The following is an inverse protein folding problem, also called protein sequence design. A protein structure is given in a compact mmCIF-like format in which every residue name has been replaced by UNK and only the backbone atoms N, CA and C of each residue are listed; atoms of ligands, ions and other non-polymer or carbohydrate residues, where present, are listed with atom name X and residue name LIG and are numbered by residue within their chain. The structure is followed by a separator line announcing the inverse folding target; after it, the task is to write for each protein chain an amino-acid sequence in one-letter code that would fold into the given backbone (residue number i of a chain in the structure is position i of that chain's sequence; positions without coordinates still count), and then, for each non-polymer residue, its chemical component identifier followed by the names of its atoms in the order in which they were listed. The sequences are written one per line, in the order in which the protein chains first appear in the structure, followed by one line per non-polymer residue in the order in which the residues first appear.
data_IF_980652807826
#
_entry.id   IF_980652807826
#
_cell.length_a   1.000
_cell.length_b   1.000
_cell.length_c   1.000
_cell.angle_alpha   90.00
_cell.angle_beta   90.00
_cell.angle_gamma   90.00
#
_symmetry.space_group_name_H-M   'P 1'
#
loop_
_entity.id
_entity.type
_entity.pdbx_description
1 polymer ?
#
# COMPACT_ATOMS: atom_id res chain seq x y z
N UNK A 1 -3.36 -5.12 -16.81
CA UNK A 1 -4.55 -5.71 -17.40
C UNK A 1 -5.58 -4.63 -18.26
N UNK A 2 -5.91 -4.67 -19.40
CA UNK A 2 -6.85 -3.48 -20.48
C UNK A 2 -7.99 -3.41 -19.65
N UNK A 3 -8.57 -2.50 -19.33
CA UNK A 3 -10.18 -2.20 -18.36
C UNK A 3 -10.09 -1.33 -19.50
N UNK A 4 -11.72 -1.50 -20.40
CA UNK A 4 -12.70 -0.61 -20.88
C UNK A 4 -13.76 -0.18 -19.79
N UNK A 5 -13.69 1.39 -20.09
CA UNK A 5 -14.98 2.01 -18.67
C UNK A 5 -15.34 2.58 -19.87
N UNK A 6 -16.91 2.21 -20.36
CA UNK A 6 -17.77 3.21 -21.26
C UNK A 6 -18.56 4.30 -19.87
N UNK A 7 -19.84 4.55 -20.24
CA UNK A 7 -20.69 5.21 -19.45
C UNK A 7 -21.21 4.25 -18.84
N UNK A 8 -21.82 3.41 -19.42
CA UNK A 8 -22.87 2.50 -18.23
C UNK A 8 -22.58 0.99 -18.85
N UNK A 9 -21.19 0.94 -18.99
CA UNK A 9 -20.54 -0.33 -19.26
C UNK A 9 -19.15 -0.45 -18.95
N UNK A 10 -18.38 -1.83 -18.29
CA UNK A 10 -17.03 -2.27 -18.52
C UNK A 10 -16.80 -3.53 -18.81
N UNK A 11 -15.78 -3.21 -19.35
CA UNK A 11 -14.94 -4.66 -19.99
C UNK A 11 -13.79 -4.49 -19.98
N UNK A 12 -13.05 -6.32 -19.68
CA UNK A 12 -12.15 -6.73 -19.22
C UNK A 12 -11.24 -7.25 -20.83
N UNK A 13 -10.26 -7.52 -20.83
CA UNK A 13 -9.38 -8.04 -22.11
C UNK A 13 -9.38 -9.69 -21.53
N UNK A 14 -9.98 -9.94 -20.62
CA UNK A 14 -10.28 -11.50 -20.18
C UNK A 14 -11.56 -11.76 -20.94
N UNK A 15 -12.20 -10.78 -20.90
CA UNK A 15 -13.89 -11.48 -21.56
C UNK A 15 -14.89 -10.93 -20.27
N UNK A 16 -14.23 -10.12 -19.34
CA UNK A 16 -15.56 -9.99 -18.29
C UNK A 16 -16.24 -8.73 -18.87
N UNK A 17 -17.44 -8.64 -18.59
CA UNK A 17 -18.11 -7.50 -18.93
C UNK A 17 -19.10 -7.39 -18.20
N UNK A 18 -19.62 -6.09 -17.68
CA UNK A 18 -20.87 -5.92 -17.02
C UNK A 18 -21.59 -4.34 -17.64
N UNK A 19 -22.96 -4.29 -17.05
CA UNK A 19 -23.47 -3.13 -17.61
C UNK A 19 -24.59 -2.39 -16.59
N UNK A 20 -24.64 -1.53 -16.66
CA UNK A 20 -25.97 -1.08 -15.43
C UNK A 20 -26.61 0.36 -16.42
N UNK A 21 -27.71 0.21 -15.90
CA UNK A 21 -28.85 1.33 -16.00
C UNK A 21 -28.58 2.74 -15.79
N UNK A 22 -29.69 3.67 -16.08
CA UNK A 22 -29.59 4.91 -15.48
C UNK A 22 -29.67 5.15 -14.11
N UNK A 23 -30.00 4.37 -13.65
CA UNK A 23 -30.17 4.81 -11.73
C UNK A 23 -28.85 3.86 -11.43
N UNK A 24 -28.08 2.79 -11.75
CA UNK A 24 -26.73 2.14 -11.55
C UNK A 24 -25.86 3.34 -10.66
N UNK A 25 -25.01 3.01 -10.01
CA UNK A 25 -24.19 3.54 -9.35
C UNK A 25 -22.45 2.78 -9.61
N UNK A 26 -21.74 2.50 -9.97
CA UNK A 26 -20.11 2.46 -9.51
C UNK A 26 -19.32 3.22 -9.19
N UNK A 27 -19.05 2.13 -7.91
CA UNK A 27 -17.82 2.86 -6.73
C UNK A 27 -16.13 1.93 -7.35
N UNK A 28 -15.12 2.97 -7.69
CA UNK A 28 -14.08 1.66 -8.42
C UNK A 28 -13.04 2.28 -7.02
N UNK A 29 -13.20 0.62 -6.11
CA UNK A 29 -12.54 0.42 -4.93
C UNK A 29 -11.33 -0.43 -5.62
N UNK A 30 -10.30 0.63 -6.15
CA UNK A 30 -9.20 -0.19 -7.05
C UNK A 30 -8.06 0.31 -6.59
N UNK A 31 -7.85 0.62 -5.38
CA UNK A 31 -6.55 1.21 -4.40
C UNK A 31 -5.67 1.63 -5.31
N UNK A 32 -4.52 1.46 -5.20
CA UNK A 32 -3.32 1.85 -5.82
C UNK A 32 -3.38 1.84 -7.16
N UNK A 33 -4.46 0.62 -7.79
CA UNK A 33 -4.27 0.53 -9.36
C UNK A 33 -4.80 1.39 -10.14
N UNK A 34 -5.35 2.29 -9.53
CA UNK A 34 -6.29 3.44 -10.31
C UNK A 34 -6.11 4.27 -11.09
N UNK A 35 -4.33 4.03 -11.18
CA UNK A 35 -3.28 4.56 -12.07
C UNK A 35 -4.08 4.70 -13.41
N UNK A 36 -2.85 4.68 -14.40
CA UNK A 36 -2.74 4.32 -15.87
C UNK A 36 -3.21 3.56 -16.82
N UNK A 37 -4.15 2.42 -15.91
CA UNK A 37 -4.80 1.69 -16.42
C UNK A 37 -6.49 2.21 -17.03
N UNK A 38 -6.88 3.46 -15.22
CA UNK A 38 -8.04 3.87 -15.62
C UNK A 38 -7.95 5.42 -16.15
N UNK A 39 -8.23 5.31 -17.79
CA UNK A 39 -8.29 6.40 -18.94
C UNK A 39 -9.33 7.14 -18.10
N UNK A 40 -10.02 7.40 -16.95
CA UNK A 40 -10.59 8.22 -16.94
C UNK A 40 -10.48 9.44 -15.85
N UNK A 41 -11.36 10.05 -15.36
CA UNK A 41 -10.46 10.96 -13.88
C UNK A 41 -10.29 10.77 -12.86
N UNK A 42 -10.06 9.53 -12.61
CA UNK A 42 -9.50 8.97 -11.58
C UNK A 42 -8.07 9.24 -10.96
N UNK A 43 -7.28 8.88 -12.58
CA UNK A 43 -5.78 9.80 -12.68
C UNK A 43 -5.86 11.14 -12.08
N UNK A 44 -6.53 11.90 -12.21
CA UNK A 44 -6.31 13.32 -11.46
C UNK A 44 -6.90 13.74 -10.11
N UNK A 45 -7.62 12.18 -9.71
CA UNK A 45 -7.67 12.36 -7.96
C UNK A 45 -7.45 11.61 -7.52
N UNK A 46 -6.20 10.16 -7.87
CA UNK A 46 -5.69 9.54 -7.62
C UNK A 46 -4.30 9.66 -7.62
N UNK A 47 -3.36 9.56 -6.81
CA UNK A 47 -1.67 8.91 -6.25
C UNK A 47 -1.32 8.09 -6.39
N UNK A 48 -0.73 7.03 -6.61
CA UNK A 48 -0.60 6.34 -6.48
C UNK A 48 0.70 6.15 -5.77
N UNK A 49 0.97 5.42 -4.70
CA UNK A 49 1.93 5.23 -3.67
C UNK A 49 2.02 4.06 -2.90
N UNK A 50 3.75 4.05 -2.96
CA UNK A 50 4.33 2.68 -2.90
C UNK A 50 4.10 2.73 -1.11
N UNK A 51 4.07 2.26 0.24
CA UNK A 51 4.12 1.76 1.43
C UNK A 51 5.26 0.81 1.47
N UNK A 52 6.51 1.24 2.40
CA UNK A 52 7.51 0.18 2.18
C UNK A 52 7.27 0.14 4.13
N UNK A 53 7.06 -1.23 4.56
CA UNK A 53 7.27 -1.91 5.69
C UNK A 53 8.36 -2.77 6.36
N UNK A 54 9.21 -2.62 7.03
CA UNK A 54 10.38 -3.46 8.22
C UNK A 54 9.33 -3.88 9.05
N UNK A 55 9.68 -5.13 9.18
CA UNK A 55 9.10 -5.97 9.98
C UNK A 55 10.51 -6.95 10.70
N UNK A 56 10.26 -7.09 12.36
CA UNK A 56 11.27 -8.07 12.95
C UNK A 56 10.82 -9.26 12.33
N UNK A 57 11.58 -10.60 12.94
CA UNK A 57 11.41 -11.67 13.11
C UNK A 57 10.50 -11.91 14.77
N UNK A 58 9.12 -12.50 14.97
CA UNK A 58 8.17 -12.81 16.06
C UNK A 58 8.73 -12.57 17.05
N UNK A 59 8.77 -11.37 17.85
CA UNK A 59 9.38 -11.14 19.17
C UNK A 59 9.12 -12.04 20.46
N UNK A 60 9.49 -12.20 21.29
CA UNK A 60 8.96 -13.11 22.54
C UNK A 60 8.24 -12.28 23.76
N UNK A 61 7.20 -12.67 23.91
CA UNK A 61 6.26 -11.94 25.13
C UNK A 61 7.01 -11.26 26.11
N UNK A 62 8.30 -11.46 26.47
CA UNK A 62 8.98 -10.78 27.72
C UNK A 62 9.12 -9.08 27.02
N UNK A 63 9.89 -9.36 25.67
CA UNK A 63 9.83 -8.16 24.87
C UNK A 63 8.32 -7.47 24.97
N UNK A 64 7.50 -7.62 24.75
CA UNK A 64 6.47 -7.10 24.22
C UNK A 64 6.19 -6.75 26.20
N UNK A 65 6.00 -7.58 26.55
CA UNK A 65 5.75 -6.65 28.21
C UNK A 65 6.36 -5.85 28.51
N UNK A 66 7.65 -6.33 28.69
CA UNK A 66 8.74 -4.63 28.74
C UNK A 66 8.15 -3.50 28.02
N UNK A 67 7.69 -3.37 26.64
CA UNK A 67 7.28 -2.27 25.64
C UNK A 67 6.28 -2.06 25.83
N UNK A 68 5.00 -2.70 26.54
CA UNK A 68 3.33 -2.37 26.98
C UNK A 68 2.99 -1.95 25.67
N UNK A 69 2.77 -2.63 24.86
CA UNK A 69 2.24 -3.13 23.84
C UNK A 69 1.51 -4.10 23.51
N UNK A 70 0.60 -4.33 24.18
CA UNK A 70 -0.61 -5.34 24.54
C UNK A 70 -1.47 -5.27 22.78
N UNK A 71 -2.00 -6.66 22.95
CA UNK A 71 -3.02 -7.30 21.38
C UNK A 71 -3.40 -5.84 20.33
N UNK A 72 -2.67 -5.74 19.38
CA UNK A 72 -3.70 -4.81 18.46
C UNK A 72 -2.95 -3.24 19.32
N UNK A 73 -2.25 -2.60 19.75
CA UNK A 73 -1.96 -1.26 19.75
C UNK A 73 -1.01 -1.01 19.10
N UNK A 74 -1.68 -0.08 18.34
CA UNK A 74 -0.52 0.71 17.16
C UNK A 74 -0.59 2.23 17.93
N UNK A 75 0.71 2.53 17.47
CA UNK A 75 1.03 4.07 17.36
C UNK A 75 1.50 4.57 15.97
N UNK A 76 1.41 6.28 16.17
CA UNK A 76 1.57 7.09 15.07
C UNK A 76 2.31 8.26 15.61
N UNK A 77 3.36 8.23 14.44
CA UNK A 77 4.18 9.55 15.09
C UNK A 77 3.58 10.40 13.57
N UNK A 78 3.70 11.83 14.01
CA UNK A 78 3.25 12.88 12.98
C UNK A 78 4.18 13.65 12.54
N UNK A 79 5.30 13.79 12.57
CA UNK A 79 6.72 14.05 12.16
C UNK A 79 6.88 13.61 11.22
N UNK A 80 7.83 14.46 10.16
CA UNK A 80 7.47 14.45 8.58
C UNK A 80 7.25 13.31 7.71
N UNK A 81 7.76 12.19 8.17
CA UNK A 81 7.09 11.05 7.06
C UNK A 81 6.53 10.62 8.38
N UNK A 82 4.94 10.34 8.25
CA UNK A 82 4.15 9.41 9.30
C UNK A 82 4.74 7.90 9.00
N UNK A 83 4.53 7.73 9.96
CA UNK A 83 5.31 6.82 10.55
C UNK A 83 4.37 5.92 11.82
N UNK A 84 3.95 4.91 10.98
CA UNK A 84 3.62 3.91 12.05
C UNK A 84 3.80 2.72 12.45
N UNK A 85 3.44 2.00 13.86
CA UNK A 85 4.21 0.36 14.22
C UNK A 85 3.10 0.03 14.89
N UNK A 86 3.02 -1.49 15.02
CA UNK A 86 1.44 -1.88 16.03
C UNK A 86 2.56 -3.41 15.92
N UNK A 87 2.09 -4.13 16.93
CA UNK A 87 2.26 -5.57 17.19
C UNK A 87 0.94 -6.12 15.82
N UNK A 88 2.16 -7.22 14.97
CA UNK A 88 1.13 -8.06 14.64
C UNK A 88 0.18 -9.34 14.68
N UNK A 89 -0.48 -10.12 14.70
CA UNK A 89 -1.20 -11.19 14.98
C UNK A 89 -0.06 -12.71 15.42
N UNK A 90 1.35 -12.79 14.59
CA UNK A 90 2.69 -13.38 14.85
C UNK A 90 3.52 -12.93 15.21
N UNK A 91 3.19 -11.87 16.65
CA UNK A 91 3.96 -11.12 17.24
C UNK A 91 5.46 -10.32 16.62
N UNK A 92 5.29 -10.13 15.54
CA UNK A 92 6.48 -9.19 15.17
C UNK A 92 6.25 -7.73 15.47
N UNK A 93 6.88 -6.44 15.58
CA UNK A 93 6.79 -5.24 15.25
C UNK A 93 7.26 -4.96 13.79
N UNK A 94 6.44 -4.63 13.94
CA UNK A 94 5.77 -3.57 11.90
C UNK A 94 6.01 -1.86 12.37
N UNK A 95 7.12 -1.94 11.38
CA UNK A 95 7.20 -0.32 11.21
C UNK A 95 7.00 -0.08 9.97
N UNK A 96 6.13 0.91 9.57
CA UNK A 96 5.27 1.69 7.73
C UNK A 96 5.68 3.24 8.01
N UNK A 97 6.35 3.49 6.69
CA UNK A 97 6.75 4.96 6.09
C UNK A 97 5.67 4.67 5.08
N UNK A 98 5.56 6.54 4.66
CA UNK A 98 5.45 7.09 3.24
C UNK A 98 6.41 6.14 2.41
N UNK A 99 5.52 5.26 1.86
CA UNK A 99 7.32 4.93 0.63
C UNK A 99 7.55 5.59 -0.43
N UNK A 100 7.62 5.11 -1.59
CA UNK A 100 8.31 5.48 -2.89
C UNK A 100 7.09 6.13 -3.77
N UNK A 101 7.29 7.07 -4.55
CA UNK A 101 6.45 7.24 -5.31
C UNK A 101 7.42 7.46 -7.11
N UNK A 102 6.76 6.56 -7.80
CA UNK A 102 6.96 6.22 -9.42
C UNK A 102 6.59 7.93 -10.28
N UNK A 103 7.45 8.70 -10.24
CA UNK A 103 6.91 9.76 -11.29
C UNK A 103 5.88 9.56 -12.13
N UNK A 104 5.05 10.34 -11.97
CA UNK A 104 3.46 10.65 -12.83
C UNK A 104 2.41 9.63 -12.03
N UNK A 105 2.99 9.01 -10.97
CA UNK A 105 1.48 7.86 -10.49
C UNK A 105 1.52 6.67 -10.88
N UNK A 106 2.54 6.42 -11.47
CA UNK A 106 2.64 5.03 -12.24
C UNK A 106 2.59 4.26 -11.10
N UNK A 107 1.96 2.95 -11.34
CA UNK A 107 2.23 1.72 -10.58
C UNK A 107 3.12 0.77 -10.88
N UNK A 108 3.50 0.49 -9.40
CA UNK A 108 4.75 -0.59 -9.42
C UNK A 108 3.95 -1.61 -9.46
N UNK A 109 3.83 -2.89 -10.43
CA UNK A 109 3.65 -4.31 -10.38
C UNK A 109 4.77 -5.32 -9.95
N UNK A 110 6.24 -4.81 -10.09
CA UNK A 110 6.83 -5.92 -9.05
C UNK A 110 7.53 -5.49 -7.94
N UNK A 111 6.68 -6.46 -6.41
CA UNK A 111 7.34 -5.68 -5.37
C UNK A 111 8.49 -6.32 -4.96
N UNK A 112 9.01 -7.04 -5.33
CA UNK A 112 10.29 -7.52 -4.99
C UNK A 112 11.10 -6.48 -5.04
N UNK A 113 12.02 -6.91 -3.74
CA UNK A 113 12.95 -5.41 -3.49
C UNK A 113 14.31 -5.38 -4.25
N UNK A 114 14.85 -4.77 -4.96
CA UNK A 114 16.30 -4.86 -4.89
C UNK A 114 17.16 -5.36 -4.19
N UNK A 115 18.74 -5.85 -4.13
CA UNK A 115 19.54 -5.54 -3.49
C UNK A 115 19.86 -4.17 -3.14
N UNK A 116 20.06 -3.13 -3.51
CA UNK A 116 20.05 -2.05 -3.45
C UNK A 116 19.25 -1.41 -2.62
N UNK A 117 17.94 -1.53 -2.75
CA UNK A 117 17.01 -1.26 -1.85
C UNK A 117 17.18 -2.17 -0.64
N UNK A 118 17.19 -3.10 -0.32
CA UNK A 118 17.44 -3.49 0.91
C UNK A 118 18.52 -3.00 1.50
N UNK A 119 20.30 -3.21 1.21
CA UNK A 119 21.29 -2.26 1.40
C UNK A 119 20.68 -1.00 2.08
N UNK A 120 20.32 -0.06 1.31
CA UNK A 120 19.73 1.17 1.90
C UNK A 120 19.02 1.10 3.09
N UNK A 121 17.81 0.13 3.41
CA UNK A 121 17.30 0.31 4.57
C UNK A 121 17.92 -0.41 5.75
N UNK A 122 19.31 -1.02 5.30
CA UNK A 122 20.39 -1.75 6.45
C UNK A 122 20.76 -0.69 6.92
N UNK A 123 21.74 0.48 6.24
CA UNK A 123 22.21 1.69 6.22
C UNK A 123 21.65 2.37 7.12
N UNK A 124 20.39 2.94 7.06
CA UNK A 124 19.69 3.41 7.67
C UNK A 124 19.41 2.81 8.99
N UNK A 125 19.09 1.92 9.35
CA UNK A 125 18.93 1.28 10.48
C UNK A 125 20.04 0.82 11.00
N UNK A 126 21.49 1.16 11.12
CA UNK A 126 22.75 0.78 11.57
C UNK A 126 23.11 2.43 11.85
N UNK A 127 22.42 3.32 11.31
CA UNK A 127 23.09 4.96 11.56
C UNK A 127 22.10 5.58 12.85
N UNK A 128 21.25 5.04 12.97
CA UNK A 128 20.56 5.44 14.40
C UNK A 128 20.93 4.65 15.53
#
# INVERSE_FOLDING_TARGET
KNISWGTNDLSTDSGGEVSWGPSGWVVPAVEGFGGDEFKRDLRRCHLCVQSLIIATEPLPSSTWDEIGMEEGLAFGDASRQVTYSQRTCDNRLVFGVRGSYLFGGKQREDFSLTKEEVEERRRVMEAI
#
